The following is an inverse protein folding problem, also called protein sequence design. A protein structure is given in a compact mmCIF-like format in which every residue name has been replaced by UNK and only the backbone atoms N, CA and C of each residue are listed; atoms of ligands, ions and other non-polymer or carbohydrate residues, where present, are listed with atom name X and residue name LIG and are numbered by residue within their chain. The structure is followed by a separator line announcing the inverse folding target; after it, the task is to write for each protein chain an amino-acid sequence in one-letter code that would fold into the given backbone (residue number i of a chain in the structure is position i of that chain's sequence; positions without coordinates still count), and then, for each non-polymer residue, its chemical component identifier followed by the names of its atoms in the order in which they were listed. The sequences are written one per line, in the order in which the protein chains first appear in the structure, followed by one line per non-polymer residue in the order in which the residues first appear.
data_IF_667245364977
#
_entry.id   IF_667245364977
#
_cell.length_a   1.000
_cell.length_b   1.000
_cell.length_c   1.000
_cell.angle_alpha   90.00
_cell.angle_beta   90.00
_cell.angle_gamma   90.00
#
_symmetry.space_group_name_H-M   'P 1'
#
loop_
_entity.id
_entity.type
_entity.pdbx_description
1 polymer ?
#
# COMPACT_ATOMS: atom_id res chain seq x y z
N UNK A 1 -8.10 5.42 -4.44
CA UNK A 1 -8.06 5.64 -5.67
C UNK A 1 -8.63 6.45 -6.77
N UNK A 2 -7.84 7.09 -7.78
CA UNK A 2 -7.98 8.27 -8.26
C UNK A 2 -7.85 8.50 -9.95
N UNK A 3 -8.74 9.20 -10.35
CA UNK A 3 -8.75 9.48 -11.81
C UNK A 3 -7.96 10.13 -12.43
N UNK A 4 -7.04 10.38 -13.55
CA UNK A 4 -6.17 11.13 -13.57
C UNK A 4 -6.38 12.01 -15.14
N UNK A 5 -5.80 12.83 -15.26
CA UNK A 5 -6.13 13.30 -16.44
C UNK A 5 -4.49 14.04 -16.87
N UNK A 6 -4.06 13.32 -17.76
CA UNK A 6 -2.59 13.52 -18.80
C UNK A 6 -2.49 14.63 -19.89
N UNK A 7 -1.36 15.55 -19.41
CA UNK A 7 -1.78 16.48 -20.83
C UNK A 7 -0.75 16.01 -22.13
N UNK A 8 -0.86 17.00 -22.97
CA UNK A 8 -0.07 15.99 -24.33
C UNK A 8 1.56 15.38 -23.76
N UNK A 9 2.57 16.19 -22.88
CA UNK A 9 3.57 15.32 -22.42
C UNK A 9 3.66 14.69 -21.87
N UNK A 10 2.82 13.83 -21.46
CA UNK A 10 2.34 12.35 -20.87
C UNK A 10 2.43 12.08 -19.28
N UNK A 11 2.51 13.82 -18.54
CA UNK A 11 2.51 14.30 -17.06
C UNK A 11 0.87 14.53 -16.94
N UNK A 12 0.89 14.02 -15.48
CA UNK A 12 -0.53 14.63 -14.97
C UNK A 12 -0.47 15.81 -14.73
N UNK A 13 -1.50 16.43 -15.63
CA UNK A 13 -2.02 17.82 -14.99
C UNK A 13 -3.39 18.32 -13.88
N UNK A 14 -4.07 16.98 -13.80
CA UNK A 14 -4.76 16.91 -13.27
C UNK A 14 -5.70 15.27 -12.27
N UNK A 15 -6.11 15.56 -11.04
CA UNK A 15 -6.23 14.44 -10.32
C UNK A 15 -7.27 14.66 -9.95
N UNK A 16 -8.83 13.39 -9.82
CA UNK A 16 -10.10 13.87 -9.18
C UNK A 16 -10.18 12.46 -8.76
N UNK A 17 -11.05 12.61 -7.21
CA UNK A 17 -11.87 11.51 -6.55
C UNK A 17 -12.74 10.71 -7.66
N UNK A 18 -13.66 11.61 -8.38
CA UNK A 18 -14.41 10.57 -9.66
C UNK A 18 -14.04 10.70 -10.55
N UNK A 19 -14.43 9.30 -11.61
CA UNK A 19 -14.43 9.91 -13.42
C UNK A 19 -14.70 11.04 -13.63
N UNK A 20 -14.34 11.51 -14.39
CA UNK A 20 -14.20 12.69 -15.66
C UNK A 20 -13.83 12.76 -17.28
N UNK A 21 -14.91 13.44 -17.69
CA UNK A 21 -14.27 13.64 -19.17
C UNK A 21 -12.99 13.59 -19.25
N UNK A 22 -12.32 12.49 -20.35
CA UNK A 22 -10.99 12.77 -20.77
C UNK A 22 -10.13 12.31 -19.62
N UNK A 23 -10.31 11.74 -18.46
CA UNK A 23 -9.36 11.47 -17.28
C UNK A 23 -9.19 9.62 -17.64
N UNK A 24 -8.30 8.89 -17.59
CA UNK A 24 -7.80 7.50 -17.23
C UNK A 24 -7.28 7.18 -15.80
N UNK A 25 -7.53 5.77 -15.49
CA UNK A 25 -7.76 5.13 -14.26
C UNK A 25 -8.83 4.65 -13.99
N UNK A 26 -8.67 3.70 -12.91
CA UNK A 26 -8.77 4.03 -11.59
C UNK A 26 -7.15 4.00 -11.72
N UNK A 27 -6.07 4.81 -10.92
CA UNK A 27 -5.30 4.74 -10.00
C UNK A 27 -4.85 4.23 -8.78
N UNK A 28 -4.41 3.41 -8.50
CA UNK A 28 -4.02 3.36 -6.46
C UNK A 28 -3.47 4.83 -5.97
N UNK A 29 -3.61 5.33 -5.00
CA UNK A 29 -3.33 6.24 -4.24
C UNK A 29 -1.83 6.25 -4.13
N UNK A 30 -1.38 5.40 -4.34
CA UNK A 30 0.29 5.13 -4.38
C UNK A 30 1.09 5.25 -5.56
N UNK A 31 0.37 5.30 -6.26
CA UNK A 31 1.06 5.36 -7.99
C UNK A 31 1.70 6.28 -8.25
N UNK A 32 3.41 6.41 -8.68
CA UNK A 32 4.22 7.43 -8.76
C UNK A 32 3.57 8.35 -9.50
N UNK A 33 2.87 8.11 -10.56
CA UNK A 33 2.84 9.61 -10.83
C UNK A 33 1.74 10.60 -10.50
N UNK A 34 0.45 9.93 -9.30
CA UNK A 34 -0.49 10.86 -8.40
C UNK A 34 0.52 11.12 -7.23
N UNK A 35 1.26 10.12 -6.63
CA UNK A 35 2.27 10.90 -5.98
C UNK A 35 3.17 11.99 -6.00
N UNK A 36 3.74 11.94 -7.48
CA UNK A 36 4.43 13.06 -7.90
C UNK A 36 3.75 14.21 -8.03
N UNK A 37 2.90 14.22 -8.55
CA UNK A 37 1.48 15.25 -9.04
C UNK A 37 0.93 15.86 -7.97
N UNK A 38 0.74 15.10 -6.65
CA UNK A 38 0.57 15.48 -5.23
C UNK A 38 1.45 16.28 -4.88
N UNK A 39 3.00 15.72 -4.78
CA UNK A 39 4.12 16.13 -4.44
C UNK A 39 4.59 17.83 -5.19
N UNK A 40 3.70 17.97 -6.67
CA UNK A 40 4.39 18.96 -6.93
C UNK A 40 2.97 20.11 -7.00
N UNK A 41 2.18 19.68 -7.07
CA UNK A 41 0.93 20.85 -6.93
C UNK A 41 -0.27 20.50 -6.19
N UNK A 42 0.31 19.78 -5.23
CA UNK A 42 -0.92 19.15 -4.12
C UNK A 42 -0.63 20.05 -2.96
N UNK A 43 -1.52 20.85 -2.27
CA UNK A 43 -1.72 21.58 -1.18
C UNK A 43 -0.94 20.67 0.25
N UNK A 44 -0.85 21.33 1.56
CA UNK A 44 -0.48 20.02 2.51
C UNK A 44 -1.28 18.89 3.04
N UNK A 45 -2.57 19.16 2.84
CA UNK A 45 -3.69 18.40 2.68
C UNK A 45 -3.17 16.70 2.10
N UNK A 46 -2.98 17.46 0.23
CA UNK A 46 -2.90 16.45 -0.21
C UNK A 46 -1.34 15.50 -0.36
N UNK A 47 -0.43 16.28 0.28
CA UNK A 47 1.19 15.73 0.89
C UNK A 47 0.84 15.05 1.96
N UNK A 48 0.07 15.36 2.76
CA UNK A 48 -0.10 14.60 4.09
C UNK A 48 -1.47 13.59 3.31
N UNK A 49 -1.78 13.42 2.76
CA UNK A 49 -2.91 12.13 2.30
C UNK A 49 -1.92 11.34 1.60
N UNK A 50 -1.04 11.27 0.90
CA UNK A 50 -0.24 11.07 -0.11
C UNK A 50 0.88 10.29 0.87
N UNK A 51 1.41 10.88 1.99
CA UNK A 51 2.24 10.08 2.69
C UNK A 51 1.41 9.24 3.69
N UNK A 52 0.43 9.39 4.02
CA UNK A 52 -0.03 8.79 5.39
C UNK A 52 -0.71 6.89 3.88
N UNK A 53 -0.88 7.21 2.79
CA UNK A 53 -1.25 6.06 2.00
C UNK A 53 0.13 5.19 1.93
N UNK A 54 1.08 6.31 1.55
CA UNK A 54 2.63 4.92 1.21
C UNK A 54 2.91 4.61 2.61
N UNK A 55 2.72 5.06 3.78
CA UNK A 55 3.10 4.82 5.29
C UNK A 55 2.23 3.33 5.23
N UNK A 56 1.16 3.01 4.86
CA UNK A 56 0.46 2.07 4.99
C UNK A 56 0.94 0.74 4.44
N UNK A 57 1.20 1.07 2.91
CA UNK A 57 2.17 -0.35 2.03
C UNK A 57 3.57 -0.23 2.21
N UNK A 58 4.38 1.13 3.03
CA UNK A 58 5.58 0.47 3.76
C UNK A 58 5.42 -0.45 4.96
N UNK A 59 4.54 -0.30 5.79
CA UNK A 59 4.32 -1.01 6.97
C UNK A 59 4.11 -2.27 6.24
N UNK A 60 3.83 -2.36 5.54
CA UNK A 60 3.18 -4.14 5.23
C UNK A 60 4.89 -4.89 4.86
N UNK A 61 5.58 -3.98 3.83
CA UNK A 61 7.54 -4.29 3.30
C UNK A 61 7.81 -4.41 4.78
N UNK A 62 7.82 -3.72 5.45
CA UNK A 62 8.50 -4.00 6.90
C UNK A 62 8.20 -4.60 7.95
N UNK A 63 7.23 -5.26 7.80
CA UNK A 63 6.41 -6.41 8.40
C UNK A 63 7.80 -7.68 7.87
N UNK A 64 7.06 -7.76 6.30
CA UNK A 64 7.83 -8.56 5.90
C UNK A 64 9.21 -8.92 5.50
N UNK A 65 10.01 -7.75 6.01
CA UNK A 65 11.45 -7.56 6.18
C UNK A 65 11.93 -7.75 7.19
N UNK A 66 11.29 -7.31 8.30
CA UNK A 66 11.26 -7.73 9.93
C UNK A 66 11.11 -9.49 9.78
N UNK A 67 10.50 -10.58 9.28
CA UNK A 67 10.14 -11.87 9.11
C UNK A 67 11.27 -12.48 8.35
N UNK A 68 11.63 -12.03 7.12
CA UNK A 68 13.13 -12.25 6.23
C UNK A 68 13.90 -12.07 7.15
N UNK A 69 14.40 -11.44 8.11
CA UNK A 69 15.68 -10.97 8.55
C UNK A 69 15.34 -12.24 10.11
N UNK A 70 14.32 -12.19 10.38
CA UNK A 70 14.60 -13.48 11.69
C UNK A 70 14.24 -14.77 11.70
N UNK A 71 13.56 -15.19 10.28
CA UNK A 71 13.63 -16.27 9.34
C UNK A 71 15.26 -16.74 9.08
N UNK A 72 16.16 -15.72 8.64
CA UNK A 72 17.57 -15.94 7.80
C UNK A 72 18.26 -15.81 9.64
N UNK A 73 18.09 -15.79 10.83
CA UNK A 73 18.57 -15.76 12.05
C UNK A 73 19.32 -14.06 12.13
N UNK A 74 18.95 -13.26 11.12
CA UNK A 74 20.21 -12.15 11.37
C UNK A 74 19.35 -11.52 12.57
N UNK A 75 18.37 -11.39 12.88
CA UNK A 75 17.96 -9.99 14.23
C UNK A 75 16.73 -11.30 14.70
N UNK A 76 16.56 -11.54 16.03
CA UNK A 76 15.49 -12.24 17.05
C UNK A 76 14.52 -11.09 17.24
N UNK A 77 13.35 -11.41 17.49
CA UNK A 77 12.39 -10.95 17.46
C UNK A 77 12.21 -10.22 18.60
N UNK A 78 13.22 -10.78 19.60
CA UNK A 78 12.95 -10.40 21.10
C UNK A 78 14.39 -8.46 21.12
N UNK A 79 14.99 -8.41 19.56
CA UNK A 79 15.67 -7.62 19.62
C UNK A 79 15.18 -6.03 19.33
N UNK A 80 13.79 -6.55 19.07
CA UNK A 80 12.70 -5.01 18.68
C UNK A 80 12.52 -4.30 19.79
N UNK A 81 12.37 -3.36 20.15
CA UNK A 81 11.38 -2.46 20.82
C UNK A 81 9.99 -3.08 21.29
N UNK A 82 9.77 -2.92 22.39
CA UNK A 82 8.91 -3.98 23.48
C UNK A 82 7.40 -3.16 22.08
N UNK A 83 7.55 -1.72 22.24
CA UNK A 83 6.36 -1.01 21.03
C UNK A 83 6.09 -1.46 19.66
N UNK A 84 7.41 -2.08 19.15
CA UNK A 84 7.48 -2.82 17.92
C UNK A 84 6.86 -4.45 18.05
N UNK A 85 7.34 -5.07 19.04
CA UNK A 85 7.40 -6.23 18.47
C UNK A 85 5.55 -6.46 19.05
N UNK A 86 5.19 -5.50 20.18
CA UNK A 86 3.42 -5.74 20.08
C UNK A 86 3.00 -4.82 19.08
N UNK A 87 2.72 -4.46 18.11
CA UNK A 87 2.48 -4.20 16.81
C UNK A 87 2.99 -4.74 15.53
N UNK A 88 3.22 -5.48 15.00
CA UNK A 88 4.13 -6.74 14.57
C UNK A 88 3.10 -7.78 14.80
N UNK A 89 3.12 -8.11 16.01
CA UNK A 89 2.10 -9.39 16.85
C UNK A 89 0.77 -8.72 16.43
N UNK A 90 0.25 -7.68 16.67
CA UNK A 90 -1.32 -7.32 16.57
C UNK A 90 -1.93 -6.74 15.10
N UNK A 91 -0.50 -6.29 13.89
CA UNK A 91 -1.21 -6.71 12.43
C UNK A 91 -0.62 -8.20 11.89
N UNK A 92 -0.05 -8.78 12.36
CA UNK A 92 0.24 -10.23 12.08
C UNK A 92 -1.49 -11.02 12.68
N UNK A 93 -1.79 -10.31 13.97
CA UNK A 93 -2.93 -11.14 14.02
C UNK A 93 -4.40 -10.86 13.44
N UNK A 94 -4.43 -9.72 12.97
CA UNK A 94 -5.79 -8.92 12.33
C UNK A 94 -5.66 -9.48 11.16
N UNK A 95 -3.95 -9.45 9.90
CA UNK A 95 -4.12 -9.96 8.84
C UNK A 95 -4.73 -11.48 8.86
N UNK A 96 -4.19 -12.39 9.88
CA UNK A 96 -4.81 -13.77 9.79
C UNK A 96 -5.93 -14.23 9.84
N UNK A 97 -6.61 -12.88 10.42
CA UNK A 97 -7.71 -13.45 10.70
C UNK A 97 -8.93 -12.68 9.91
N UNK A 98 -8.34 -11.64 8.59
CA UNK A 98 -8.68 -11.01 7.46
C UNK A 98 -8.20 -12.15 6.29
N UNK A 99 -7.31 -13.20 6.69
CA UNK A 99 -7.05 -14.08 5.58
C UNK A 99 -7.43 -15.53 6.09
N UNK A 100 -8.08 -15.40 6.82
CA UNK A 100 -8.75 -16.96 7.23
C UNK A 100 -10.47 -16.34 7.24
N UNK A 101 -10.62 -15.32 7.06
CA UNK A 101 -11.94 -14.57 6.06
C UNK A 101 -11.89 -14.71 4.63
N UNK A 102 -10.80 -15.00 3.70
CA UNK A 102 -10.94 -15.93 2.69
C UNK A 102 -10.85 -17.15 2.13
N UNK A 103 -12.05 -17.57 1.80
CA UNK A 103 -12.72 -19.43 1.64
C UNK A 103 -12.25 -19.24 0.03
N UNK A 104 -11.97 -18.74 -0.32
CA UNK A 104 -11.82 -18.40 -2.22
C UNK A 104 -10.42 -19.01 -2.72
N UNK A 105 -9.44 -19.46 -1.96
CA UNK A 105 -8.17 -19.95 -3.14
C UNK A 105 -8.39 -21.83 -2.35
N UNK A 106 -9.47 -22.75 -2.51
CA UNK A 106 -9.69 -23.96 -3.16
C UNK A 106 -10.65 -24.19 -3.83
N UNK A 107 -10.17 -23.50 -4.73
CA UNK A 107 -10.94 -24.09 -6.55
C UNK A 107 -9.66 -25.57 -6.74
N UNK A 108 -10.41 -26.73 -6.64
CA UNK A 108 -9.55 -27.87 -6.77
C UNK A 108 -10.03 -27.22 -8.45
N UNK A 109 -8.72 -27.56 -8.93
CA UNK A 109 -8.29 -27.90 -10.40
C UNK A 109 -7.45 -29.33 -10.59
N UNK A 110 -8.29 -30.34 -9.62
CA UNK A 110 -7.90 -31.77 -9.92
C UNK A 110 -8.93 -32.03 -10.94
N UNK A 111 -8.40 -31.96 -12.34
CA UNK A 111 -9.30 -32.52 -13.50
C UNK A 111 -8.84 -32.81 -14.49
N UNK A 112 -8.32 -33.97 -14.31
CA UNK A 112 -8.20 -35.31 -15.45
C UNK A 112 -6.76 -34.75 -16.51
#
# INVERSE_FOLDING_TARGET
MFYVRRATDGLIEAVFAEPQDGSEGPLPGDHPDVLEFLLRHGGEAAAAEALSVTDADLARVVEDLVALLADNGVIMFTDLPEGARRKLLLRGRLRARLGAFNPLVDGDDDVL
#
